data_IF_827662773906
#
_entry.id   IF_827662773906
#
_cell.length_a   1.000
_cell.length_b   1.000
_cell.length_c   1.000
_cell.angle_alpha   90.00
_cell.angle_beta   90.00
_cell.angle_gamma   90.00
#
_symmetry.space_group_name_H-M   'P 1'
#
loop_
_entity.id
_entity.type
_entity.pdbx_description
1 polymer ?
#
# COMPACT_ATOMS: atom_id res chain seq x y z
N UNK A 1 5.19 -7.03 -16.22
CA UNK A 1 4.53 -7.45 -15.11
C UNK A 1 5.06 -6.29 -14.02
N UNK A 2 4.06 -5.07 -14.01
CA UNK A 2 4.57 -3.86 -12.71
C UNK A 2 4.87 -4.92 -12.03
N UNK A 3 5.63 -4.57 -10.91
CA UNK A 3 5.82 -4.68 -9.20
C UNK A 3 4.80 -4.03 -8.29
N UNK A 4 3.82 -3.94 -9.17
CA UNK A 4 2.54 -2.65 -8.34
C UNK A 4 1.82 -3.39 -8.16
N UNK A 5 1.38 -4.15 -8.98
CA UNK A 5 -0.32 -5.05 -9.04
C UNK A 5 -0.87 -5.16 -7.05
N UNK A 6 -0.26 -5.67 -6.30
CA UNK A 6 -0.80 -5.92 -5.21
C UNK A 6 -0.14 -5.10 -4.27
N UNK A 7 -1.48 -4.10 -3.96
CA UNK A 7 -1.84 -3.18 -2.69
C UNK A 7 -2.95 -2.74 -2.55
N UNK A 8 -4.37 -3.31 -3.46
CA UNK A 8 -5.73 -3.00 -3.07
C UNK A 8 -5.94 -2.88 -1.23
N UNK A 9 -6.92 -1.86 -0.82
CA UNK A 9 -7.19 -1.31 0.26
C UNK A 9 -6.64 -2.43 1.61
N UNK A 10 -6.01 -1.63 3.00
CA UNK A 10 -5.28 -2.37 3.69
C UNK A 10 -6.25 -3.32 4.67
N UNK A 11 -7.91 -4.03 3.71
CA UNK A 11 -7.93 -4.94 4.71
C UNK A 11 -8.27 -5.33 5.61
N UNK A 12 -8.27 -4.14 6.35
CA UNK A 12 -8.29 -4.24 8.00
C UNK A 12 -10.15 -4.64 8.21
N UNK A 13 -11.07 -3.92 7.56
CA UNK A 13 -12.18 -5.18 7.54
C UNK A 13 -11.82 -6.59 7.31
N UNK A 14 -11.78 -6.73 6.14
CA UNK A 14 -11.59 -8.36 6.00
C UNK A 14 -11.09 -8.79 6.96
N UNK A 15 -9.86 -8.69 7.86
CA UNK A 15 -9.06 -9.30 8.70
C UNK A 15 -9.58 -9.37 10.02
N UNK A 16 -10.31 -8.07 10.25
CA UNK A 16 -11.36 -8.20 11.60
C UNK A 16 -12.64 -9.34 10.84
N UNK A 17 -13.06 -9.35 10.04
CA UNK A 17 -14.31 -10.11 9.82
C UNK A 17 -14.00 -12.31 9.44
N UNK A 18 -12.74 -11.85 9.02
CA UNK A 18 -12.34 -13.16 8.91
C UNK A 18 -11.44 -13.89 10.90
N UNK A 19 -11.53 -12.77 11.11
CA UNK A 19 -11.08 -13.38 12.99
C UNK A 19 -12.45 -13.31 13.43
N UNK A 20 -13.17 -12.26 13.40
CA UNK A 20 -14.47 -12.58 13.80
C UNK A 20 -14.73 -14.20 13.43
N UNK A 21 -14.91 -14.68 12.07
CA UNK A 21 -15.44 -15.85 12.13
C UNK A 21 -14.70 -16.62 12.76
N UNK A 22 -13.62 -16.80 12.80
CA UNK A 22 -12.70 -17.84 13.78
C UNK A 22 -11.46 -18.03 12.40
N UNK A 23 -11.90 -17.45 11.28
CA UNK A 23 -10.61 -17.83 9.74
C UNK A 23 -9.47 -17.11 9.75
N UNK A 24 -8.87 -17.59 10.40
CA UNK A 24 -7.11 -17.00 10.99
C UNK A 24 -6.49 -17.00 10.09
N UNK A 25 -6.92 -18.62 9.52
CA UNK A 25 -5.83 -19.12 7.94
C UNK A 25 -6.21 -18.42 6.86
N UNK A 26 -7.17 -18.07 6.56
CA UNK A 26 -7.90 -16.84 5.58
C UNK A 26 -7.42 -15.72 5.40
N UNK A 27 -7.50 -15.14 7.25
CA UNK A 27 -6.80 -13.61 6.94
C UNK A 27 -5.15 -13.94 6.91
N UNK A 28 -4.79 -14.71 7.56
CA UNK A 28 -2.83 -14.97 6.88
C UNK A 28 -2.38 -15.45 5.89
N UNK A 29 -3.11 -16.10 4.56
CA UNK A 29 -3.41 -16.35 3.20
C UNK A 29 -3.03 -15.28 2.23
N UNK A 30 -4.34 -14.13 2.93
CA UNK A 30 -4.77 -13.06 2.44
C UNK A 30 -3.46 -11.73 2.54
N UNK A 31 -2.72 -11.77 3.68
CA UNK A 31 -1.42 -10.90 4.22
C UNK A 31 -0.52 -10.94 3.27
N UNK A 32 -0.29 -12.55 3.74
CA UNK A 32 0.74 -13.08 2.38
C UNK A 32 1.19 -13.07 1.59
N UNK A 33 -0.23 -13.44 0.99
CA UNK A 33 -0.02 -13.36 -0.85
C UNK A 33 -0.07 -11.20 -1.10
N UNK A 34 -0.52 -10.39 -0.41
CA UNK A 34 0.02 -9.05 -0.83
C UNK A 34 1.09 -8.60 -0.10
N UNK A 35 1.24 -8.87 1.20
CA UNK A 35 2.55 -8.27 1.71
C UNK A 35 3.79 -9.01 1.30
N UNK A 36 4.11 -9.81 0.85
CA UNK A 36 5.01 -10.74 0.46
C UNK A 36 6.22 -9.63 -0.41
N UNK A 37 5.69 -9.63 -1.58
CA UNK A 37 6.70 -9.09 -2.50
C UNK A 37 7.16 -7.28 -2.02
N UNK A 38 6.33 -6.70 -1.47
CA UNK A 38 6.61 -5.67 -0.25
C UNK A 38 7.20 -5.51 0.41
N UNK A 39 7.20 -6.64 1.01
CA UNK A 39 8.25 -6.88 2.49
C UNK A 39 9.93 -7.43 2.09
N UNK A 40 9.56 -8.22 1.07
CA UNK A 40 11.06 -8.31 0.15
C UNK A 40 11.81 -7.69 -0.32
N UNK A 41 10.62 -6.27 -1.13
CA UNK A 41 11.49 -5.13 -1.45
C UNK A 41 12.19 -4.06 -0.82
N UNK A 42 11.45 -3.97 0.22
CA UNK A 42 11.82 -3.47 1.96
C UNK A 42 13.08 -3.83 2.32
N UNK A 43 12.81 -5.41 2.76
CA UNK A 43 14.57 -5.84 3.30
C UNK A 43 15.63 -5.36 2.51
N UNK A 44 15.46 -5.67 0.88
CA UNK A 44 16.42 -5.36 -0.18
C UNK A 44 16.93 -4.22 0.10
N UNK A 45 16.22 -3.29 0.00
CA UNK A 45 16.26 -1.71 0.17
C UNK A 45 17.30 -1.45 1.48
N UNK A 46 16.90 -2.33 2.55
CA UNK A 46 17.13 -1.80 4.11
C UNK A 46 18.25 -2.24 4.54
N UNK A 47 19.21 -2.06 5.51
CA UNK A 47 20.36 -2.55 6.13
C UNK A 47 20.03 -4.37 6.32
N UNK A 48 18.69 -4.78 6.56
CA UNK A 48 18.25 -6.55 6.60
C UNK A 48 19.12 -6.81 5.80
N UNK A 49 19.27 -6.86 4.23
CA UNK A 49 19.98 -7.30 2.98
C UNK A 49 21.53 -7.87 3.89
N UNK A 50 22.27 -7.30 5.35
CA UNK A 50 23.60 -7.81 5.44
C UNK A 50 23.03 -8.85 6.46
N UNK A 51 21.78 -9.22 6.23
CA UNK A 51 21.14 -10.36 7.36
C UNK A 51 21.26 -11.93 7.08
N UNK A 52 20.61 -11.36 5.86
CA UNK A 52 19.91 -12.83 4.58
C UNK A 52 19.42 -12.37 3.70
N UNK A 53 19.10 -13.15 3.07
CA UNK A 53 18.70 -13.23 1.46
C UNK A 53 17.12 -12.42 1.90
N UNK A 54 16.61 -11.73 1.24
CA UNK A 54 15.06 -11.11 1.53
C UNK A 54 13.81 -12.08 1.49
N UNK A 55 14.04 -13.30 0.42
CA UNK A 55 13.11 -14.07 0.69
C UNK A 55 13.16 -15.26 2.07
N UNK A 56 14.62 -15.27 2.62
CA UNK A 56 14.73 -16.04 4.00
C UNK A 56 14.12 -15.15 4.68
N UNK A 57 14.39 -13.90 5.15
CA UNK A 57 13.98 -12.90 6.11
C UNK A 57 12.57 -12.97 6.34
N UNK A 58 11.88 -12.68 4.96
CA UNK A 58 10.40 -12.47 4.94
C UNK A 58 9.64 -13.79 5.16
N UNK A 59 9.86 -15.11 4.58
CA UNK A 59 9.26 -16.13 4.34
C UNK A 59 9.75 -16.33 5.96
N UNK A 60 11.01 -16.25 6.78
CA UNK A 60 11.16 -16.94 7.90
C UNK A 60 10.21 -16.28 8.90
N UNK A 61 10.21 -14.84 8.53
CA UNK A 61 8.93 -14.12 9.86
C UNK A 61 7.86 -14.88 9.03
N UNK A 62 7.21 -14.74 8.48
CA UNK A 62 6.14 -15.33 7.56
C UNK A 62 5.78 -16.68 8.07
N UNK A 63 6.82 -17.42 8.51
CA UNK A 63 6.58 -18.90 9.07
C UNK A 63 6.52 -18.97 10.52
N UNK A 64 7.03 -17.98 11.13
CA UNK A 64 7.29 -18.00 12.74
C UNK A 64 6.55 -16.90 13.45
N UNK A 65 6.87 -15.70 13.29
CA UNK A 65 6.08 -14.76 14.01
C UNK A 65 4.94 -14.30 14.05
N UNK A 66 4.88 -14.17 12.27
CA UNK A 66 3.80 -14.06 11.76
C UNK A 66 2.41 -15.00 11.93
N UNK A 67 2.84 -16.18 12.14
CA UNK A 67 2.09 -17.43 12.25
C UNK A 67 1.96 -17.76 13.70
N UNK A 68 2.22 -16.72 14.36
CA UNK A 68 1.29 -16.80 15.77
C UNK A 68 -0.26 -16.76 15.43
N UNK A 69 -1.46 -17.09 16.82
CA UNK A 69 -2.70 -16.62 16.33
C UNK A 69 -2.66 -15.45 16.77
N UNK A 70 -1.75 -14.99 17.87
CA UNK A 70 -2.74 -13.69 18.33
C UNK A 70 -1.41 -12.36 17.46
N UNK A 71 -0.82 -12.91 16.30
CA UNK A 71 -0.16 -11.42 15.54
C UNK A 71 -0.84 -10.81 15.14
N UNK A 72 -1.53 -11.05 14.48
CA UNK A 72 -2.98 -9.91 13.86
C UNK A 72 -4.16 -9.56 14.68
N UNK A 73 -3.94 -10.62 15.82
CA UNK A 73 -5.31 -10.01 16.99
C UNK A 73 -4.69 -8.65 18.03
N UNK A 74 -3.52 -9.32 17.96
CA UNK A 74 -2.55 -8.27 18.59
C UNK A 74 -2.81 -6.65 17.49
N UNK A 75 -2.09 -7.34 16.62
CA UNK A 75 -2.35 -5.50 15.48
C UNK A 75 -3.98 -4.92 15.43
N UNK A 76 -5.04 -5.60 15.76
CA UNK A 76 -6.30 -5.33 15.85
C UNK A 76 -6.56 -4.40 17.37
N UNK A 77 -6.05 -4.94 17.87
CA UNK A 77 -5.94 -4.32 19.24
C UNK A 77 -5.27 -3.04 19.80
N UNK A 78 -4.03 -2.99 19.04
CA UNK A 78 -3.19 -1.97 18.82
C UNK A 78 -3.58 -0.55 19.08
N UNK A 79 -3.82 0.41 20.37
CA UNK A 79 -4.11 2.13 20.42
C UNK A 79 -3.10 2.62 20.68
N UNK A 80 -2.42 3.62 20.18
CA UNK A 80 -3.20 3.97 19.14
C UNK A 80 -3.14 2.98 17.82
N UNK A 81 -4.10 2.95 16.86
CA UNK A 81 -4.18 2.21 15.49
C UNK A 81 -2.58 2.17 14.25
N UNK A 82 -2.33 1.53 14.28
CA UNK A 82 -0.83 1.65 13.31
C UNK A 82 -1.45 1.06 12.23
N UNK A 83 -1.28 1.03 11.12
CA UNK A 83 -1.42 0.56 9.42
C UNK A 83 -0.26 -0.60 10.04
N UNK A 84 -1.31 -1.88 9.10
CA UNK A 84 -0.38 -2.95 8.55
C UNK A 84 0.67 -3.30 8.00
N UNK A 85 1.17 -1.91 7.28
CA UNK A 85 2.13 -2.25 6.92
C UNK A 85 3.07 -1.58 7.57
N UNK A 86 3.36 -0.78 8.60
CA UNK A 86 4.20 -0.26 9.35
C UNK A 86 4.13 -1.66 10.63
N UNK A 87 3.33 -1.79 10.83
CA UNK A 87 3.20 -3.49 11.96
C UNK A 87 4.06 -4.33 11.58
N UNK A 88 3.88 -4.63 10.20
CA UNK A 88 4.60 -6.09 9.42
C UNK A 88 6.00 -5.57 9.39
N UNK A 89 6.76 -4.49 9.18
CA UNK A 89 8.13 -3.91 8.87
C UNK A 89 8.46 -4.06 10.46
N UNK A 90 7.68 -3.74 11.64
CA UNK A 90 8.15 -3.55 13.31
C UNK A 90 8.76 -5.38 12.79
N UNK A 91 7.80 -6.25 12.89
CA UNK A 91 7.75 -7.55 13.06
C UNK A 91 8.80 -8.25 12.63
N UNK A 92 9.00 -7.87 11.18
CA UNK A 92 10.31 -8.36 10.39
C UNK A 92 11.51 -7.53 11.21
N UNK A 93 11.93 -6.61 11.65
CA UNK A 93 13.03 -5.66 12.21
C UNK A 93 13.13 -6.66 13.43
N UNK A 94 12.38 -7.15 14.61
CA UNK A 94 12.49 -7.77 15.29
C UNK A 94 12.51 -9.31 15.33
N UNK A 95 12.07 -9.93 13.71
CA UNK A 95 12.28 -10.84 13.68
C UNK A 95 14.18 -10.82 13.44
N UNK A 96 14.40 -10.21 12.52
CA UNK A 96 15.35 -10.32 11.86
C UNK A 96 16.60 -10.10 13.21
N UNK A 97 16.43 -9.18 14.38
CA UNK A 97 16.95 -9.21 15.83
C UNK A 97 17.52 -10.13 16.63
N UNK A 98 16.13 -11.09 16.73
CA UNK A 98 16.28 -11.82 16.90
C UNK A 98 16.92 -13.75 16.21
N UNK A 99 16.66 -13.65 15.53
CA UNK A 99 17.92 -14.28 14.65
C UNK A 99 19.33 -14.25 14.21
N UNK A 100 19.65 -12.89 14.28
CA UNK A 100 21.06 -12.33 15.14
C UNK A 100 21.77 -13.18 16.19
N UNK A 101 20.57 -12.70 17.56
CA UNK A 101 20.95 -12.67 18.65
C UNK A 101 21.01 -14.27 18.67
N UNK A 102 20.52 -14.96 18.21
CA UNK A 102 20.44 -16.81 18.12
C UNK A 102 21.66 -17.14 17.38
N UNK A 103 22.38 -16.80 16.28
CA UNK A 103 23.49 -17.14 15.64
C UNK A 103 24.50 -16.40 16.40
N UNK A 104 24.65 -15.25 16.80
CA UNK A 104 25.75 -14.69 17.88
C UNK A 104 25.88 -15.71 19.35
N UNK A 105 24.87 -16.19 19.89
CA UNK A 105 24.31 -17.04 20.86
C UNK A 105 25.43 -18.84 20.05
N UNK A 106 24.55 -18.98 19.25
CA UNK A 106 25.20 -20.39 18.63
C UNK A 106 26.77 -20.08 18.38
N UNK A 107 27.09 -19.10 17.78
CA UNK A 107 28.61 -19.23 17.45
C UNK A 107 29.66 -18.94 18.26
N UNK A 108 29.17 -18.34 19.07
CA UNK A 108 30.48 -17.57 20.22
C UNK A 108 30.89 -15.97 19.28
N UNK A 109 30.18 -15.55 18.66
CA UNK A 109 30.68 -14.95 17.80
C UNK A 109 30.26 -13.22 18.63
N UNK A 110 30.93 -12.84 18.97
CA UNK A 110 30.50 -11.16 19.32
C UNK A 110 31.06 -9.92 18.27
N UNK A 111 31.19 -10.87 16.68
CA UNK A 111 31.20 -9.46 15.96
C UNK A 111 30.28 -9.24 15.00
N UNK A 112 29.21 -10.06 15.03
CA UNK A 112 28.12 -9.74 14.30
C UNK A 112 27.50 -8.03 14.82
N UNK A 113 27.10 -7.40 13.71
CA UNK A 113 26.24 -6.30 13.30
C UNK A 113 24.71 -6.52 14.32
N UNK A 114 24.57 -5.77 15.09
CA UNK A 114 22.86 -5.86 15.58
C UNK A 114 22.87 -4.82 14.46
N UNK A 115 21.29 -5.60 14.06
CA UNK A 115 20.30 -4.91 13.25
C UNK A 115 19.51 -3.30 13.28
N UNK A 116 19.12 -2.49 12.93
CA UNK A 116 18.23 -1.41 13.53
C UNK A 116 17.43 -1.72 14.10
N UNK A 117 17.00 -1.12 15.28
CA UNK A 117 16.04 -0.82 15.89
C UNK A 117 14.97 -0.34 15.15
N UNK A 118 14.65 0.85 14.65
CA UNK A 118 14.23 1.30 14.45
C UNK A 118 13.75 1.36 12.65
N UNK A 119 12.80 1.76 11.96
CA UNK A 119 12.53 1.39 10.49
C UNK A 119 13.29 3.01 9.61
N UNK A 120 14.10 2.22 9.03
CA UNK A 120 14.85 3.03 8.06
C UNK A 120 14.10 4.06 7.30
N UNK A 121 14.45 5.19 6.89
CA UNK A 121 13.58 6.43 6.43
C UNK A 121 13.45 6.17 4.79
N UNK A 122 14.47 6.44 4.13
CA UNK A 122 14.13 5.89 2.71
C UNK A 122 13.68 4.36 2.57
N UNK A 123 13.85 3.45 2.35
CA UNK A 123 13.55 2.08 2.24
C UNK A 123 12.03 1.96 2.80
N UNK A 124 11.25 2.73 3.97
CA UNK A 124 9.92 3.41 4.49
C UNK A 124 9.37 4.23 3.31
N UNK A 125 9.78 4.85 2.88
CA UNK A 125 9.14 6.15 2.14
C UNK A 125 9.15 5.77 0.85
N UNK A 126 9.49 4.43 0.46
CA UNK A 126 9.94 3.78 -1.13
C UNK A 126 8.29 2.71 -0.77
N UNK A 127 8.52 2.09 0.32
CA UNK A 127 7.35 1.03 0.33
C UNK A 127 5.96 1.64 0.63
N UNK A 128 5.90 3.05 1.29
CA UNK A 128 4.79 4.13 1.36
C UNK A 128 4.13 4.82 -0.03
N UNK A 129 5.51 5.12 -0.87
CA UNK A 129 4.92 5.26 -2.09
C UNK A 129 4.30 4.09 -3.28
N UNK A 130 4.85 3.09 -3.38
CA UNK A 130 4.63 1.66 -3.70
C UNK A 130 3.12 1.39 -3.28
N UNK A 131 2.78 1.86 -2.04
CA UNK A 131 1.29 1.34 -1.48
C UNK A 131 0.60 2.22 -2.11
N UNK A 132 0.39 3.92 -2.09
CA UNK A 132 -0.19 5.11 -2.55
C UNK A 132 0.01 5.30 -3.89
N UNK A 133 0.76 4.66 -4.47
CA UNK A 133 0.59 3.87 -6.25
C UNK A 133 -0.27 3.28 -6.22
N UNK A 134 -0.63 2.01 -5.27
CA UNK A 134 -1.36 0.56 -5.57
C UNK A 134 -2.72 0.81 -4.90
N UNK A 135 -2.94 2.35 -4.36
CA UNK A 135 -4.39 2.53 -3.89
C UNK A 135 -5.00 3.01 -5.34
N UNK A 136 -4.23 4.38 -5.42
CA UNK A 136 -4.52 5.06 -6.39
C UNK A 136 -4.83 4.37 -8.36
N UNK A 137 -4.13 3.12 -8.55
CA UNK A 137 -3.81 2.96 -9.32
C UNK A 137 -5.46 1.82 -9.46
N UNK A 138 -5.48 1.58 -7.88
CA UNK A 138 -7.00 0.72 -7.89
C UNK A 138 -8.20 1.37 -8.21
N UNK A 139 -8.03 2.39 -7.45
CA UNK A 139 -9.22 3.84 -7.48
C UNK A 139 -9.32 3.59 -9.05
N UNK A 140 -8.60 4.16 -9.97
CA UNK A 140 -8.62 4.28 -11.16
C UNK A 140 -8.97 3.21 -12.58
N UNK A 141 -8.58 2.18 -12.02
CA UNK A 141 -9.45 0.31 -12.14
C UNK A 141 -10.82 0.47 -12.09
N UNK A 142 -11.51 0.95 -10.49
CA UNK A 142 -12.60 1.08 -9.88
C UNK A 142 -13.45 1.91 -11.12
N UNK A 143 -13.11 3.25 -10.90
CA UNK A 143 -13.83 4.13 -11.73
C UNK A 143 -13.78 4.00 -13.35
N UNK A 144 -12.85 3.83 -13.96
CA UNK A 144 -12.84 2.96 -15.38
C UNK A 144 -13.78 1.68 -15.59
N UNK A 145 -14.20 1.14 -14.95
CA UNK A 145 -15.22 -0.17 -14.83
C UNK A 145 -16.59 0.53 -14.99
N UNK A 146 -16.39 1.68 -13.63
CA UNK A 146 -17.77 2.25 -13.44
C UNK A 146 -18.27 3.11 -14.88
N UNK A 147 -17.28 3.61 -15.09
CA UNK A 147 -17.74 5.07 -16.62
C UNK A 147 -17.83 3.43 -17.63
N UNK A 148 -16.93 2.42 -17.74
CA UNK A 148 -17.00 1.48 -19.22
C UNK A 148 -18.61 1.09 -18.70
N UNK A 149 -19.85 0.48 -17.62
CA UNK A 149 -20.50 -0.01 -17.48
C UNK A 149 -21.95 1.21 -17.91
N UNK A 150 -21.68 2.21 -17.45
CA UNK A 150 -22.50 3.52 -17.68
C UNK A 150 -22.51 3.57 -19.32
N UNK A 151 -21.42 3.39 -19.97
CA UNK A 151 -21.04 3.86 -21.40
C UNK A 151 -20.49 4.67 -21.84
N UNK A 152 -19.85 5.41 -20.57
CA UNK A 152 -19.17 6.84 -20.51
C UNK A 152 -17.74 6.28 -20.97
N UNK A 153 -17.35 5.83 -21.41
CA UNK A 153 -15.52 4.97 -21.53
C UNK A 153 -15.08 6.30 -22.18
N UNK A 154 -15.14 7.01 -22.95
CA UNK A 154 -14.51 8.68 -23.92
C UNK A 154 -14.39 9.24 -22.54
N UNK A 155 -15.38 9.32 -22.04
CA UNK A 155 -15.28 10.48 -20.46
C UNK A 155 -14.11 10.89 -19.79
N UNK A 156 -13.87 9.06 -19.01
CA UNK A 156 -13.40 8.54 -18.43
C UNK A 156 -11.56 8.92 -19.26
N UNK A 157 -11.71 8.40 -20.73
CA UNK A 157 -10.12 9.02 -21.70
C UNK A 157 -10.11 10.10 -21.87
N UNK A 158 -11.39 10.99 -21.61
CA UNK A 158 -10.96 12.32 -21.82
C UNK A 158 -10.28 12.88 -20.32
N UNK A 159 -10.27 12.60 -19.09
CA UNK A 159 -10.05 12.60 -17.94
C UNK A 159 -8.22 12.11 -17.96
N UNK A 160 -7.94 10.98 -18.45
CA UNK A 160 -7.23 10.62 -18.10
C UNK A 160 -5.79 11.34 -19.63
N UNK A 161 -6.46 11.52 -20.46
CA UNK A 161 -5.46 12.32 -21.70
C UNK A 161 -5.34 13.60 -21.17
N UNK A 162 -6.42 14.08 -20.46
CA UNK A 162 -6.15 15.67 -20.21
C UNK A 162 -4.93 16.09 -18.61
N UNK A 163 -5.68 15.18 -17.41
CA UNK A 163 -4.82 15.53 -16.13
C UNK A 163 -3.56 14.51 -16.31
N UNK A 164 -3.21 13.76 -16.77
CA UNK A 164 -2.00 13.03 -16.74
C UNK A 164 -1.27 12.95 -18.11
N UNK A 165 -1.69 13.18 -19.51
CA UNK A 165 -1.01 13.35 -20.22
C UNK A 165 -0.72 14.71 -20.51
N UNK A 166 -1.90 15.96 -20.25
CA UNK A 166 -1.58 17.03 -20.00
C UNK A 166 -1.95 17.50 -21.68
N UNK A 167 -2.97 16.81 -22.12
CA UNK A 167 -3.76 17.31 -23.60
C UNK A 167 -4.84 18.07 -23.50
N UNK A 168 -4.35 19.11 -24.06
CA UNK A 168 -6.02 20.26 -23.95
C UNK A 168 -6.82 20.07 -25.12
N UNK A 169 -8.31 20.35 -24.14
CA UNK A 169 -9.72 19.95 -24.86
C UNK A 169 -9.59 20.12 -26.42
N UNK A 170 -9.28 21.77 -26.98
CA UNK A 170 -9.39 21.34 -28.35
C UNK A 170 -8.95 19.94 -29.06
N UNK A 171 -7.82 19.77 -28.45
CA UNK A 171 -6.99 18.84 -29.15
C UNK A 171 -7.89 17.12 -28.63
N UNK A 172 -8.76 16.92 -27.57
CA UNK A 172 -9.03 15.65 -27.33
C UNK A 172 -10.82 15.69 -28.03
N UNK A 173 -11.30 17.12 -28.19
CA UNK A 173 -12.65 17.20 -28.85
C UNK A 173 -12.35 16.53 -30.55
N UNK A 174 -11.06 16.92 -30.72
CA UNK A 174 -11.09 16.29 -32.40
C UNK A 174 -10.84 14.38 -31.92
N UNK A 175 -10.18 14.17 -31.16
CA UNK A 175 -9.93 12.62 -30.93
C UNK A 175 -11.28 12.09 -30.20
N UNK A 176 -12.04 12.68 -29.48
CA UNK A 176 -12.97 11.76 -28.57
C UNK A 176 -14.31 12.25 -28.70
N UNK A 177 -14.48 13.37 -29.80
CA UNK A 177 -15.97 13.39 -30.01
C UNK A 177 -16.59 14.28 -28.92
N UNK A 178 -16.48 14.90 -28.06
CA UNK A 178 -16.90 15.74 -26.87
C UNK A 178 -16.38 17.32 -27.01
N UNK A 179 -17.52 17.41 -27.10
CA UNK A 179 -16.78 19.12 -26.68
C UNK A 179 -16.23 20.12 -26.27
N UNK A 180 -15.27 20.39 -26.19
CA UNK A 180 -14.76 21.56 -25.71
C UNK A 180 -15.02 22.19 -24.61
N UNK A 181 -16.14 22.67 -24.91
CA UNK A 181 -17.37 23.01 -23.82
C UNK A 181 -17.74 22.23 -22.43
N UNK A 182 -17.87 20.90 -22.50
CA UNK A 182 -18.35 19.94 -21.77
C UNK A 182 -16.97 19.36 -21.40
N UNK A 183 -15.99 19.42 -21.45
CA UNK A 183 -14.71 18.88 -20.98
C UNK A 183 -14.54 19.22 -19.71
N UNK A 184 -14.70 20.63 -19.60
CA UNK A 184 -14.32 20.85 -17.59
C UNK A 184 -15.02 20.23 -16.78
N UNK A 185 -16.38 20.08 -17.08
CA UNK A 185 -17.62 19.38 -16.30
C UNK A 185 -17.09 18.18 -16.03
N UNK A 186 -16.76 17.54 -17.37
CA UNK A 186 -16.64 15.60 -17.50
C UNK A 186 -15.05 15.67 -16.78
N UNK A 187 -14.16 16.26 -16.76
CA UNK A 187 -13.14 16.38 -15.89
C UNK A 187 -13.18 16.31 -14.46
N UNK A 188 -14.23 17.47 -13.98
CA UNK A 188 -14.05 17.67 -12.74
C UNK A 188 -15.18 16.63 -11.91
N UNK A 189 -16.18 15.70 -12.86
CA UNK A 189 -17.00 14.90 -12.36
C UNK A 189 -15.99 13.80 -11.98
N UNK A 190 -14.73 13.19 -13.07
CA UNK A 190 -14.38 12.11 -12.94
C UNK A 190 -13.14 12.46 -12.07
N UNK A 191 -12.33 13.27 -11.52
CA UNK A 191 -11.72 13.53 -10.16
C UNK A 191 -12.51 13.58 -9.46
N UNK A 192 -13.92 13.70 -9.39
CA UNK A 192 -14.49 13.63 -8.37
C UNK A 192 -15.22 12.13 -7.46
N UNK A 193 -15.25 11.70 -8.23
CA UNK A 193 -15.68 10.05 -8.13
C UNK A 193 -14.51 9.28 -8.07
N UNK A 194 -12.86 9.57 -8.53
CA UNK A 194 -11.99 9.10 -8.09
C UNK A 194 -11.46 9.77 -6.72
N UNK A 195 -11.87 10.58 -6.23
CA UNK A 195 -11.66 10.98 -4.90
C UNK A 195 -12.42 10.22 -4.01
N UNK A 196 -13.46 10.07 -4.15
CA UNK A 196 -14.51 9.12 -3.39
C UNK A 196 -14.29 7.36 -3.65
N UNK A 197 -13.60 6.80 -4.88
CA UNK A 197 -13.15 5.41 -4.85
C UNK A 197 -11.78 5.75 -4.25
N UNK A 198 -11.20 6.39 -3.93
CA UNK A 198 -9.76 6.21 -2.92
C UNK A 198 -10.02 6.59 -1.62
N UNK A 199 -11.59 7.63 -1.48
CA UNK A 199 -11.79 7.56 0.14
C UNK A 199 -12.48 5.77 0.52
N UNK A 200 -13.07 5.87 -0.21
CA UNK A 200 -13.70 4.42 -0.06
C UNK A 200 -12.58 3.19 0.24
N UNK A 201 -11.80 2.85 -0.78
CA UNK A 201 -10.25 2.28 -0.30
C UNK A 201 -9.86 2.35 1.17
N UNK A 202 -9.37 3.81 1.65
CA UNK A 202 -9.17 4.54 2.80
C UNK A 202 -9.74 3.88 4.04
N UNK A 203 -11.30 4.55 3.55
CA UNK A 203 -11.90 3.97 4.87
C UNK A 203 -12.01 2.54 5.64
N UNK A 204 -11.30 1.82 4.13
CA UNK A 204 -11.46 0.39 4.85
C UNK A 204 -9.81 -0.06 5.86
N UNK A 205 -9.24 1.08 5.74
CA UNK A 205 -7.89 1.12 6.76
C UNK A 205 -7.81 1.99 7.80
N UNK A 206 -8.41 3.36 7.09
CA UNK A 206 -8.49 4.24 8.24
C UNK A 206 -9.56 4.96 9.22
N UNK A 207 -10.25 4.47 10.28
CA UNK A 207 -11.16 4.67 10.96
C UNK A 207 -11.48 6.28 11.46
N UNK A 208 -10.16 7.13 11.71
CA UNK A 208 -10.13 7.96 11.77
C UNK A 208 -10.15 8.96 10.47
N UNK A 209 -11.34 10.15 10.61
CA UNK A 209 -11.39 10.71 8.99
C UNK A 209 -10.04 11.73 8.76
N UNK A 210 -9.30 12.24 10.39
CA UNK A 210 -8.49 13.28 9.86
C UNK A 210 -7.24 12.71 9.29
N UNK A 211 -7.00 11.22 9.56
CA UNK A 211 -6.14 10.48 9.26
C UNK A 211 -6.32 10.02 7.39
N UNK A 212 -7.38 10.06 7.49
CA UNK A 212 -8.01 9.14 5.84
C UNK A 212 -8.15 10.86 5.17
N UNK A 213 -8.44 11.73 5.40
CA UNK A 213 -8.09 13.38 4.84
C UNK A 213 -6.45 13.32 3.84
N UNK A 214 -5.63 13.37 5.63
CA UNK A 214 -3.95 13.32 5.14
C UNK A 214 -3.55 12.24 4.26
N UNK A 215 -3.86 10.76 3.91
CA UNK A 215 -3.66 9.98 3.10
C UNK A 215 -3.96 10.27 1.77
N UNK A 216 -5.47 10.66 1.36
CA UNK A 216 -6.12 10.96 0.47
C UNK A 216 -5.44 12.33 -0.12
N UNK A 217 -5.02 12.99 0.62
CA UNK A 217 -3.77 14.26 0.05
C UNK A 217 -2.89 13.72 -0.47
N UNK A 218 -2.00 13.07 0.06
CA UNK A 218 -0.94 12.55 -0.07
C UNK A 218 -0.79 11.52 -1.09
N UNK A 219 -1.84 10.85 -1.55
CA UNK A 219 -1.78 9.86 -2.78
C UNK A 219 -1.85 10.97 -3.66
N UNK A 220 -2.48 12.43 -4.03
CA UNK A 220 -3.14 12.52 -4.94
C UNK A 220 -2.21 13.95 -6.05
N UNK A 221 -1.31 14.45 -4.56
CA UNK A 221 -0.37 15.49 -4.50
C UNK A 221 0.94 14.87 -4.50
N UNK A 222 1.15 14.06 -3.66
CA UNK A 222 2.69 14.08 -3.07
C UNK A 222 3.25 14.80 -1.92
N UNK A 223 3.70 14.24 -0.80
CA UNK A 223 4.76 15.21 -0.46
C UNK A 223 5.98 15.35 -0.43
N UNK A 224 5.97 15.42 -1.98
CA UNK A 224 7.28 15.57 -2.35
C UNK A 224 7.52 16.83 -3.60
N UNK A 225 6.31 17.55 -3.49
CA UNK A 225 6.81 19.48 -3.98
C UNK A 225 6.83 20.70 -3.06
N UNK A 226 6.76 19.92 -1.53
CA UNK A 226 6.25 20.86 -0.52
C UNK A 226 8.17 21.35 -0.24
N UNK A 227 9.42 21.34 -1.19
CA UNK A 227 10.39 21.70 -0.57
C UNK A 227 11.04 22.15 -1.72
N UNK A 228 10.90 23.28 -1.95
CA UNK A 228 11.17 25.00 -2.58
C UNK A 228 11.56 25.83 -1.47
#
# INVERSE_FOLDING_TARGET
MSLLDEFPSTQRTFITEAIGRGDLLDARNHVMSRAYAPLCAYARASSLRSIASAEDLVGGFFASRFARDEYLVRWLREHPPVPLRRWLVNGLLFYARERVADERRARRATELAEPPISIESAPWRALERAWRDGVLQAACDRVSELYTREGRTDAWRLFMRHVIDGVAYPALETELAIPTASAPMITRTALRRLRAEIDAILAEEFADPVERARELNAILFDDGDAAS
#
